data_IF_181965161696
#
_entry.id   IF_181965161696
#
_cell.length_a   1.000
_cell.length_b   1.000
_cell.length_c   1.000
_cell.angle_alpha   90.00
_cell.angle_beta   90.00
_cell.angle_gamma   90.00
#
_symmetry.space_group_name_H-M   'P 1'
#
loop_
_entity.id
_entity.type
_entity.pdbx_description
1 polymer ?
#
# COMPACT_ATOMS: atom_id res chain seq x y z
N UNK A 1 13.82 19.60 7.14
CA UNK A 1 14.89 19.21 6.83
C UNK A 1 15.15 17.89 6.54
N UNK A 2 15.60 17.49 5.09
CA UNK A 2 15.34 16.38 4.65
C UNK A 2 16.69 15.65 3.94
N UNK A 3 16.74 13.95 3.80
CA UNK A 3 18.22 13.55 3.97
C UNK A 3 18.17 12.39 2.44
N UNK A 4 18.66 12.84 1.79
CA UNK A 4 19.21 11.33 1.01
C UNK A 4 19.66 10.55 1.14
N UNK A 5 19.25 9.11 1.57
CA UNK A 5 20.25 7.98 1.81
C UNK A 5 20.75 6.83 1.14
N UNK A 6 22.04 7.30 0.55
CA UNK A 6 22.62 6.90 -0.78
C UNK A 6 24.25 6.02 0.12
N UNK A 7 24.45 5.98 1.07
CA UNK A 7 25.35 5.35 1.50
C UNK A 7 25.15 4.58 2.88
N UNK A 8 26.21 3.45 2.72
CA UNK A 8 25.91 2.66 4.21
C UNK A 8 25.95 3.23 5.44
N UNK A 9 27.30 4.76 5.93
CA UNK A 9 27.34 4.96 6.79
C UNK A 9 26.23 6.27 7.41
N UNK A 10 24.94 6.50 6.27
CA UNK A 10 23.73 7.25 6.07
C UNK A 10 22.80 6.15 6.96
N UNK A 11 22.80 5.38 6.20
CA UNK A 11 21.39 4.02 6.92
C UNK A 11 22.19 3.71 8.36
N UNK A 12 23.43 3.62 8.52
CA UNK A 12 23.98 3.96 10.19
C UNK A 12 23.51 4.68 10.72
N UNK A 13 23.70 5.73 10.11
CA UNK A 13 22.86 7.03 11.08
C UNK A 13 21.45 7.39 10.96
N UNK A 14 20.77 6.77 10.39
CA UNK A 14 19.34 6.70 10.30
C UNK A 14 18.72 5.78 11.34
N UNK A 15 19.15 4.82 11.50
CA UNK A 15 19.21 3.50 12.39
C UNK A 15 19.16 3.62 14.00
N UNK A 16 20.42 4.76 14.03
CA UNK A 16 20.81 5.30 15.52
C UNK A 16 19.39 6.19 15.69
N UNK A 17 18.92 7.10 14.86
CA UNK A 17 17.66 7.83 14.58
C UNK A 17 16.52 7.23 15.07
N UNK A 18 16.58 5.90 14.35
CA UNK A 18 14.97 5.54 14.24
C UNK A 18 15.13 4.64 16.30
N UNK A 19 16.20 4.44 16.00
CA UNK A 19 16.43 3.84 17.74
C UNK A 19 15.98 4.15 19.00
N UNK A 20 16.48 6.03 19.03
CA UNK A 20 15.73 6.89 19.89
C UNK A 20 14.85 7.49 19.64
N UNK A 21 13.77 7.15 18.39
CA UNK A 21 12.37 7.97 18.04
C UNK A 21 11.20 7.59 18.61
N UNK A 22 10.38 8.66 18.77
CA UNK A 22 8.88 8.04 19.84
C UNK A 22 8.07 7.99 18.44
N UNK A 23 7.81 8.72 17.01
CA UNK A 23 7.24 8.36 15.94
C UNK A 23 7.68 7.81 14.95
N UNK A 24 7.72 7.29 14.40
CA UNK A 24 8.23 7.27 12.95
C UNK A 24 7.14 6.42 11.56
N UNK A 25 6.85 7.29 11.01
CA UNK A 25 5.93 7.14 9.62
C UNK A 25 6.64 6.40 8.40
N UNK A 26 5.77 5.56 7.80
CA UNK A 26 6.65 4.95 6.40
C UNK A 26 5.75 4.76 5.72
N UNK A 27 6.24 5.57 4.14
CA UNK A 27 5.63 4.85 2.76
C UNK A 27 6.24 3.98 1.93
N UNK A 28 5.99 3.26 1.47
CA UNK A 28 6.72 3.02 0.11
C UNK A 28 6.37 3.52 -1.01
N UNK A 29 7.21 4.13 -1.39
CA UNK A 29 7.11 4.19 -3.14
C UNK A 29 7.51 3.44 -4.48
N UNK A 30 5.85 3.17 -4.86
CA UNK A 30 5.53 1.92 -5.48
C UNK A 30 5.83 2.60 -7.24
N UNK A 31 6.29 1.85 -7.66
CA UNK A 31 6.22 1.84 -9.49
C UNK A 31 4.80 1.57 -10.28
N UNK A 32 4.33 2.69 -10.67
CA UNK A 32 3.07 1.64 -11.40
C UNK A 32 1.57 1.90 -10.87
N UNK A 33 0.91 3.18 -10.85
CA UNK A 33 -0.30 3.80 -10.56
C UNK A 33 -1.22 2.75 -10.76
N UNK A 34 -1.05 1.52 -11.38
CA UNK A 34 -2.12 0.97 -11.74
C UNK A 34 -1.62 -0.81 -11.35
N UNK A 35 -0.74 -1.07 -10.68
CA UNK A 35 -0.26 -1.89 -10.48
C UNK A 35 -0.73 -2.27 -9.00
N UNK A 36 -1.07 -3.65 -8.81
CA UNK A 36 -1.60 -4.13 -7.32
C UNK A 36 -0.57 -4.03 -6.59
N UNK A 37 -0.48 -3.08 -5.39
CA UNK A 37 0.33 -3.40 -4.66
C UNK A 37 1.43 -4.36 -4.47
N UNK A 38 1.09 -5.87 -4.37
CA UNK A 38 1.88 -6.91 -4.07
C UNK A 38 2.60 -6.78 -5.78
N UNK A 39 2.56 -6.45 -6.43
CA UNK A 39 3.32 -6.98 -8.22
C UNK A 39 3.91 -5.64 -8.31
N UNK A 40 3.73 -4.22 -7.43
CA UNK A 40 4.55 -3.23 -7.52
C UNK A 40 5.79 -2.98 -7.28
N UNK A 41 6.80 -2.76 -8.08
CA UNK A 41 7.92 -2.63 -7.68
C UNK A 41 8.30 -1.47 -6.64
N UNK A 42 9.17 -1.45 -5.57
CA UNK A 42 9.64 -0.35 -4.84
C UNK A 42 10.63 0.00 -5.70
N UNK A 43 10.01 1.66 -5.72
CA UNK A 43 11.45 2.37 -6.04
C UNK A 43 12.04 3.22 -4.82
N UNK A 44 11.21 3.38 -3.90
CA UNK A 44 12.52 4.28 -2.73
C UNK A 44 11.38 3.82 -1.60
N UNK A 45 11.85 4.16 -0.22
CA UNK A 45 11.13 3.82 1.06
C UNK A 45 11.33 5.66 1.79
N UNK A 46 9.81 6.24 1.92
CA UNK A 46 10.00 7.26 2.78
C UNK A 46 9.85 7.21 4.21
N UNK A 47 10.22 7.83 4.83
CA UNK A 47 10.68 7.80 6.32
C UNK A 47 9.95 9.25 6.85
N UNK A 48 9.47 9.32 7.47
CA UNK A 48 9.31 10.85 8.63
C UNK A 48 9.65 10.50 10.26
N UNK A 49 10.23 10.88 10.57
CA UNK A 49 11.06 10.23 12.09
C UNK A 49 11.05 11.27 12.62
N UNK A 50 10.40 11.80 13.52
CA UNK A 50 9.64 13.02 14.90
C UNK A 50 10.09 14.23 13.50
N UNK A 51 9.24 14.13 12.41
CA UNK A 51 9.18 15.19 12.02
C UNK A 51 10.74 15.90 11.01
N UNK A 52 11.50 14.67 10.94
CA UNK A 52 12.55 14.81 9.82
C UNK A 52 12.27 13.91 8.79
N UNK A 53 12.82 14.14 7.86
CA UNK A 53 12.13 13.33 6.12
C UNK A 53 13.73 12.93 5.73
N UNK A 54 13.18 11.57 5.84
CA UNK A 54 14.39 10.75 4.53
C UNK A 54 13.77 9.75 3.77
N UNK A 55 14.44 9.88 2.80
CA UNK A 55 14.37 8.95 1.58
C UNK A 55 15.35 7.59 0.92
N UNK A 56 15.09 6.77 1.13
CA UNK A 56 15.53 5.28 1.04
C UNK A 56 15.80 4.62 -0.48
N UNK A 57 16.82 5.27 -1.71
CA UNK A 57 15.99 5.26 -2.82
C UNK A 57 16.21 3.12 -3.28
N UNK A 58 15.81 2.29 -3.77
CA UNK A 58 15.42 0.80 -3.83
C UNK A 58 16.20 0.58 -5.39
N UNK A 59 15.46 1.48 -6.24
CA UNK A 59 15.05 1.24 -7.79
C UNK A 59 14.83 2.88 -8.10
N UNK A 60 15.51 3.11 -7.82
CA UNK A 60 15.64 4.55 -9.15
C UNK A 60 16.66 5.27 -9.49
N UNK A 61 16.62 5.09 -10.74
CA UNK A 61 17.63 5.80 -11.90
C UNK A 61 18.63 6.61 -11.72
N UNK A 62 18.17 7.89 -11.11
CA UNK A 62 18.94 8.47 -10.59
C UNK A 62 19.64 8.71 -9.12
N UNK A 63 19.69 7.56 -8.53
CA UNK A 63 20.16 7.30 -6.88
C UNK A 63 21.02 6.43 -7.13
N UNK A 64 21.99 6.29 -6.14
CA UNK A 64 22.33 5.52 -5.76
C UNK A 64 21.58 4.57 -4.69
N UNK A 65 21.43 3.70 -4.89
CA UNK A 65 20.43 2.43 -4.78
C UNK A 65 20.64 1.69 -3.74
N UNK A 66 20.20 1.29 -2.43
CA UNK A 66 20.52 0.63 -1.72
C UNK A 66 19.79 -0.59 -1.87
N UNK A 67 20.96 -1.31 -1.33
CA UNK A 67 20.39 -3.13 -0.81
C UNK A 67 18.73 -2.99 -0.07
N UNK A 68 17.87 -3.75 -1.22
CA UNK A 68 16.20 -3.68 -0.78
C UNK A 68 16.75 -4.82 0.58
N UNK A 69 16.95 -5.88 0.46
CA UNK A 69 16.99 -6.91 2.06
C UNK A 69 17.77 -6.34 2.91
N UNK A 70 19.06 -5.98 2.67
CA UNK A 70 19.60 -5.28 3.64
C UNK A 70 18.79 -4.21 4.78
N UNK A 71 18.33 -2.81 3.87
CA UNK A 71 17.19 -2.34 4.30
C UNK A 71 16.26 -2.71 5.26
N UNK A 72 15.64 -3.67 4.55
CA UNK A 72 14.54 -4.80 5.75
C UNK A 72 14.82 -5.06 7.03
N UNK A 73 16.13 -5.67 6.35
CA UNK A 73 16.79 -6.91 7.79
C UNK A 73 16.74 -5.48 8.95
N UNK A 74 17.38 -3.87 8.51
CA UNK A 74 17.53 -2.88 9.44
C UNK A 74 16.46 -2.43 9.69
N UNK A 75 14.88 -2.44 8.94
CA UNK A 75 14.03 -1.99 9.61
C UNK A 75 13.18 -2.68 10.25
N UNK A 76 13.31 -4.24 10.23
CA UNK A 76 12.13 -5.05 10.48
C UNK A 76 12.57 -4.95 12.28
N UNK A 77 13.01 -4.18 13.30
CA UNK A 77 12.99 -4.29 14.49
C UNK A 77 12.84 -2.91 14.96
N UNK A 78 11.73 -2.15 14.06
CA UNK A 78 11.20 -0.82 14.48
C UNK A 78 9.71 -1.03 13.69
N UNK A 79 8.84 0.12 14.89
CA UNK A 79 7.51 0.12 14.19
C UNK A 79 7.13 0.97 13.50
N UNK A 80 6.49 1.04 12.55
CA UNK A 80 5.64 1.87 11.75
C UNK A 80 4.38 2.56 11.57
N UNK A 81 4.12 3.77 11.96
CA UNK A 81 2.69 4.45 11.24
C UNK A 81 2.77 4.36 9.63
N UNK A 82 1.34 3.93 9.60
CA UNK A 82 1.41 3.73 7.75
C UNK A 82 0.23 4.13 7.76
N UNK A 83 -0.34 5.07 6.60
CA UNK A 83 -1.26 5.40 6.24
C UNK A 83 -2.59 4.21 5.49
N UNK A 84 -1.57 2.94 4.99
CA UNK A 84 -1.85 1.56 4.78
C UNK A 84 -1.53 0.69 5.15
N UNK A 85 -1.63 -0.40 5.60
CA UNK A 85 -1.50 -1.30 6.40
C UNK A 85 -0.86 -2.31 5.11
N UNK A 86 -2.00 -2.23 4.60
CA UNK A 86 -2.01 -3.70 3.49
C UNK A 86 -1.26 -3.43 2.46
N UNK A 87 -0.58 -2.49 1.99
CA UNK A 87 0.22 -1.49 1.15
C UNK A 87 1.43 -1.76 1.72
N UNK A 88 1.84 -1.62 2.99
CA UNK A 88 2.66 -2.14 3.86
C UNK A 88 3.61 -3.44 3.87
N UNK A 89 2.03 -4.37 4.14
CA UNK A 89 2.45 -5.57 4.05
C UNK A 89 2.80 -6.38 3.05
N UNK A 90 2.16 -6.22 1.81
CA UNK A 90 2.54 -6.35 0.51
C UNK A 90 4.38 -6.28 -0.02
N UNK A 91 4.26 -5.14 -0.01
CA UNK A 91 5.98 -4.45 0.23
C UNK A 91 6.56 -4.86 0.55
N UNK A 92 6.54 -5.15 1.91
CA UNK A 92 7.51 -6.03 2.75
C UNK A 92 6.61 -6.58 4.47
N UNK A 93 6.12 -7.39 4.14
CA UNK A 93 5.66 -8.40 5.41
C UNK A 93 6.53 -8.98 6.56
N UNK A 94 7.64 -8.83 6.42
CA UNK A 94 8.12 -8.52 7.51
C UNK A 94 8.65 -7.65 8.86
N UNK A 95 8.17 -6.76 7.89
CA UNK A 95 7.85 -5.31 9.05
C UNK A 95 6.66 -4.87 10.12
N UNK A 96 6.81 -4.23 10.86
CA UNK A 96 5.90 -4.07 12.02
C UNK A 96 4.81 -2.97 11.47
N UNK A 97 3.72 -2.53 11.09
CA UNK A 97 2.64 -2.02 11.18
C UNK A 97 2.25 -1.44 11.89
N UNK A 98 1.80 -0.05 11.85
CA UNK A 98 0.24 0.20 12.59
C UNK A 98 -0.62 1.16 11.63
N UNK A 99 -1.64 0.80 11.31
CA UNK A 99 -2.39 1.36 10.13
C UNK A 99 -3.04 2.50 11.15
N UNK A 100 -3.02 3.33 10.58
CA UNK A 100 -3.86 4.96 11.28
C UNK A 100 -4.78 5.47 10.77
N UNK A 101 -5.10 4.94 9.31
CA UNK A 101 -6.12 5.70 7.95
C UNK A 101 -7.66 5.98 9.03
N UNK A 102 -7.66 4.76 10.12
CA UNK A 102 -8.64 4.78 10.66
C UNK A 102 -9.45 5.79 11.75
N UNK A 103 -7.89 6.78 12.06
CA UNK A 103 -8.00 8.06 13.41
C UNK A 103 -8.30 9.06 12.47
N UNK A 104 -8.03 8.85 11.18
CA UNK A 104 -8.13 10.44 10.06
C UNK A 104 -9.61 10.45 9.60
N UNK A 105 -10.06 11.47 9.89
CA UNK A 105 -11.99 11.58 9.81
C UNK A 105 -12.30 11.48 8.33
N UNK A 106 -11.54 12.50 7.98
CA UNK A 106 -11.81 12.17 6.30
C UNK A 106 -11.78 10.56 5.49
N UNK A 107 -10.61 10.19 5.64
CA UNK A 107 -10.40 8.64 5.19
C UNK A 107 -11.26 7.42 6.15
N UNK A 108 -11.77 7.41 7.16
CA UNK A 108 -12.58 6.16 8.13
C UNK A 108 -13.91 6.39 7.73
N UNK A 109 -14.37 7.45 6.46
CA UNK A 109 -16.12 7.81 5.95
C UNK A 109 -16.10 6.63 5.01
N UNK A 110 -17.23 7.45 4.58
CA UNK A 110 -17.58 6.26 3.22
C UNK A 110 -16.38 6.38 1.82
N UNK A 111 -16.69 5.49 1.35
CA UNK A 111 -15.30 5.34 0.32
C UNK A 111 -15.74 6.50 -0.56
N UNK A 112 -16.56 7.06 -1.10
CA UNK A 112 -16.33 8.47 -1.91
C UNK A 112 -16.38 9.89 -1.05
N UNK A 113 -16.24 10.22 0.21
CA UNK A 113 -16.10 10.65 0.93
C UNK A 113 -14.65 10.59 1.20
N UNK A 114 -14.01 9.81 1.03
CA UNK A 114 -12.40 9.66 1.98
C UNK A 114 -11.50 9.76 0.25
N UNK A 115 -12.13 9.02 -0.11
CA UNK A 115 -11.61 9.09 -2.36
C UNK A 115 -11.53 10.75 -2.61
N UNK A 116 -12.43 11.40 -2.18
CA UNK A 116 -12.46 13.12 -2.68
C UNK A 116 -11.67 13.89 -2.03
N UNK A 117 -11.96 13.52 -0.45
CA UNK A 117 -10.96 13.93 0.71
C UNK A 117 -9.20 13.88 0.14
N UNK A 118 -8.99 12.40 -0.17
CA UNK A 118 -7.56 12.27 -0.71
C UNK A 118 -6.73 12.74 -2.25
N UNK A 119 -8.04 13.09 -2.59
CA UNK A 119 -7.57 13.51 -4.49
C UNK A 119 -7.79 14.62 -4.39
N UNK A 120 -8.43 15.64 -3.16
CA UNK A 120 -8.12 17.21 -3.07
C UNK A 120 -7.02 17.50 -2.46
N UNK A 121 -6.42 16.43 -1.44
CA UNK A 121 -5.20 16.89 -1.04
C UNK A 121 -3.67 16.62 -1.24
N UNK A 122 -3.93 15.51 -2.22
CA UNK A 122 -2.71 14.64 -2.77
C UNK A 122 -3.50 14.26 -4.45
N UNK A 123 -3.43 15.77 -5.18
CA UNK A 123 -3.54 15.34 -6.78
C UNK A 123 -2.77 14.27 -7.36
N UNK A 124 -3.15 13.45 -7.65
CA UNK A 124 -2.02 12.18 -8.59
C UNK A 124 -1.02 12.86 -9.42
N UNK A 125 -0.28 12.66 -8.62
CA UNK A 125 0.99 12.83 -9.78
C UNK A 125 1.39 11.02 -10.24
N UNK A 126 0.82 10.55 -10.97
CA UNK A 126 1.71 9.06 -10.99
C UNK A 126 2.75 8.51 -10.78
N UNK A 127 2.93 8.11 -10.16
CA UNK A 127 4.45 7.59 -9.68
C UNK A 127 5.15 6.29 -10.28
N UNK A 128 6.44 6.70 -10.64
CA UNK A 128 7.30 6.42 -11.55
C UNK A 128 8.62 6.34 -11.52
N UNK A 129 9.37 5.52 -11.81
CA UNK A 129 10.88 5.55 -11.70
C UNK A 129 11.05 6.84 -12.06
N UNK A 130 11.13 7.02 -13.19
CA UNK A 130 11.45 8.25 -14.40
C UNK A 130 11.15 10.02 -13.22
N UNK A 131 10.33 9.70 -12.07
CA UNK A 131 10.06 11.37 -11.82
C UNK A 131 11.27 11.66 -10.60
N UNK A 132 11.73 12.52 -11.05
CA UNK A 132 12.94 12.96 -10.34
C UNK A 132 12.63 12.52 -8.25
N UNK A 133 13.53 12.02 -7.85
CA UNK A 133 13.59 11.31 -6.31
C UNK A 133 13.17 12.64 -5.36
N UNK A 134 13.38 14.07 -5.47
CA UNK A 134 13.24 14.92 -4.81
C UNK A 134 11.42 15.26 -4.86
N UNK A 135 10.85 14.94 -5.80
CA UNK A 135 9.52 15.43 -6.32
C UNK A 135 8.57 13.88 -5.77
N UNK A 136 9.17 13.32 -5.40
CA UNK A 136 8.58 11.61 -4.50
C UNK A 136 8.72 12.09 -3.61
N UNK A 137 9.83 12.69 -2.96
CA UNK A 137 9.75 13.37 -1.40
C UNK A 137 9.02 14.44 -0.98
N UNK A 138 9.44 15.74 -1.56
CA UNK A 138 8.11 16.52 -1.67
C UNK A 138 6.61 16.35 -2.00
N UNK A 139 6.15 15.03 -2.53
CA UNK A 139 4.90 14.51 -2.41
C UNK A 139 4.23 13.79 -0.96
N UNK A 140 5.41 12.94 -0.76
CA UNK A 140 5.46 12.08 0.72
C UNK A 140 5.66 13.34 1.58
N UNK A 141 5.77 14.16 1.91
CA UNK A 141 6.03 15.30 2.82
C UNK A 141 4.81 16.28 2.84
N UNK A 142 4.45 16.49 1.80
CA UNK A 142 3.47 17.22 1.76
C UNK A 142 1.75 15.99 2.63
N UNK A 143 1.99 15.14 1.61
CA UNK A 143 0.99 13.89 2.46
C UNK A 143 1.13 13.78 3.97
N UNK A 144 2.38 13.55 4.62
CA UNK A 144 2.69 13.13 5.69
C UNK A 144 2.41 14.37 6.48
N UNK A 145 2.54 15.72 6.19
CA UNK A 145 2.20 17.09 6.94
C UNK A 145 0.54 17.02 7.02
N UNK A 146 -0.22 16.80 6.10
CA UNK A 146 -1.76 16.58 6.69
C UNK A 146 -1.83 15.58 7.19
N UNK A 147 -1.42 14.42 7.28
CA UNK A 147 -1.71 13.07 8.27
C UNK A 147 -1.81 13.30 9.34
N UNK A 148 -0.65 13.98 9.90
CA UNK A 148 -0.52 14.05 10.87
C UNK A 148 -1.34 15.48 11.60
N UNK A 149 -2.08 16.42 11.04
CA UNK A 149 -2.74 17.53 11.40
C UNK A 149 -3.90 16.62 11.99
N UNK A 150 -4.47 15.34 11.57
CA UNK A 150 -5.61 14.80 12.44
C UNK A 150 -5.42 13.73 12.76
N UNK A 151 -4.09 13.28 12.80
CA UNK A 151 -3.24 11.56 13.62
C UNK A 151 -3.46 12.20 15.27
N UNK A 152 -4.32 11.58 16.28
CA UNK A 152 -4.63 12.17 17.72
C UNK A 152 -3.90 10.80 18.20
N UNK A 153 -2.93 9.70 17.72
CA UNK A 153 -2.11 8.96 18.70
C UNK A 153 -3.19 8.07 18.76
N UNK A 154 -4.94 7.63 18.70
CA UNK A 154 -5.68 6.63 18.99
C UNK A 154 -5.69 5.58 17.92
N UNK A 155 -5.20 3.86 18.36
CA UNK A 155 -5.39 2.84 17.39
C UNK A 155 -6.24 2.31 17.67
N UNK A 156 -6.83 1.67 16.50
CA UNK A 156 -8.08 0.76 16.80
C UNK A 156 -7.20 -0.54 16.62
N UNK A 157 -7.55 -1.53 17.82
CA UNK A 157 -6.82 -2.76 17.33
C UNK A 157 -7.47 -3.56 17.09
N UNK A 158 -8.80 -3.58 16.69
CA UNK A 158 -8.92 -5.07 15.53
C UNK A 158 -8.82 -4.59 14.57
N UNK A 159 -8.88 -3.29 13.74
CA UNK A 159 -8.57 -3.25 12.96
C UNK A 159 -7.10 -3.17 12.50
N UNK A 160 -6.04 -2.77 13.04
CA UNK A 160 -4.51 -3.24 12.83
C UNK A 160 -4.01 -4.96 13.17
N UNK A 161 -5.08 -5.53 14.17
CA UNK A 161 -4.41 -6.92 14.73
C UNK A 161 -5.22 -8.10 13.77
N UNK A 162 -6.35 -8.05 13.66
CA UNK A 162 -7.70 -8.88 13.20
C UNK A 162 -7.90 -8.52 11.87
N UNK A 163 -8.91 -7.10 11.20
CA UNK A 163 -9.12 -7.15 9.98
C UNK A 163 -8.28 -6.99 8.68
N UNK A 164 -7.38 -5.73 8.63
CA UNK A 164 -6.25 -5.91 7.83
C UNK A 164 -5.41 -6.82 7.57
N UNK A 165 -4.91 -7.53 8.37
CA UNK A 165 -4.51 -9.13 8.12
C UNK A 165 -5.01 -9.82 7.34
N UNK A 166 -6.27 -10.11 7.92
CA UNK A 166 -7.11 -11.01 7.19
C UNK A 166 -7.35 -10.57 5.63
N UNK A 167 -7.73 -9.58 5.48
CA UNK A 167 -7.83 -8.91 4.09
C UNK A 167 -6.59 -9.14 3.37
N UNK A 168 -5.27 -8.35 3.53
CA UNK A 168 -4.24 -8.68 3.14
C UNK A 168 -3.81 -10.10 2.85
N UNK A 169 -4.19 -11.12 3.49
CA UNK A 169 -4.00 -12.77 2.92
C UNK A 169 -4.96 -12.95 2.01
N UNK A 170 -6.53 -12.68 2.09
CA UNK A 170 -7.02 -12.54 0.68
C UNK A 170 -6.73 -12.11 -0.52
N UNK A 171 -5.66 -10.34 -0.84
CA UNK A 171 -5.53 -10.33 -1.52
C UNK A 171 -4.18 -10.50 -1.78
N UNK A 172 -3.25 -11.45 -1.14
CA UNK A 172 -2.28 -12.33 -1.23
C UNK A 172 -2.55 -13.12 -2.01
N UNK A 173 -3.31 -14.11 -1.81
CA UNK A 173 -4.05 -15.29 -2.16
C UNK A 173 -4.24 -15.14 -3.97
N UNK A 174 -5.18 -13.97 -3.97
CA UNK A 174 -5.27 -13.64 -5.62
C UNK A 174 -6.78 -14.41 -5.93
N UNK A 175 -7.30 -14.99 -6.83
CA UNK A 175 -8.21 -15.26 -7.45
C UNK A 175 -8.16 -15.88 -8.77
N UNK A 176 -7.90 -17.55 -8.72
CA UNK A 176 -7.37 -18.08 -9.97
C UNK A 176 -8.19 -17.83 -11.20
N UNK A 177 -8.55 -18.24 -12.38
CA UNK A 177 -9.37 -17.63 -13.26
C UNK A 177 -9.26 -18.51 -14.41
N UNK A 178 -10.35 -19.33 -15.47
CA UNK A 178 -10.51 -19.67 -16.22
C UNK A 178 -10.01 -19.19 -17.95
N UNK A 179 -10.30 -19.70 -18.69
CA UNK A 179 -10.47 -19.06 -19.92
C UNK A 179 -11.96 -18.61 -20.72
N UNK A 180 -13.16 -18.66 -19.33
CA UNK A 180 -14.01 -17.85 -19.53
C UNK A 180 -13.74 -16.52 -19.51
N UNK A 181 -12.82 -16.18 -18.68
CA UNK A 181 -12.36 -14.66 -17.74
C UNK A 181 -12.40 -13.67 -18.92
N UNK A 182 -11.70 -13.54 -20.40
CA UNK A 182 -12.11 -12.88 -21.27
C UNK A 182 -13.55 -12.60 -21.60
N UNK A 183 -14.22 -13.42 -21.83
CA UNK A 183 -15.78 -13.75 -22.24
C UNK A 183 -16.21 -12.51 -21.10
N UNK A 184 -16.65 -12.54 -19.74
CA UNK A 184 -17.26 -12.17 -18.75
C UNK A 184 -16.96 -10.65 -18.46
N UNK A 185 -15.68 -10.81 -18.45
CA UNK A 185 -14.51 -9.60 -17.73
C UNK A 185 -13.63 -8.85 -18.66
N UNK A 186 -13.08 -9.33 -19.34
CA UNK A 186 -12.26 -7.88 -20.11
C UNK A 186 -12.73 -7.11 -20.67
N UNK A 187 -14.48 -7.21 -21.45
CA UNK A 187 -14.95 -6.11 -21.78
C UNK A 187 -15.40 -5.08 -20.87
N UNK A 188 -15.96 -5.85 -19.49
CA UNK A 188 -16.31 -4.39 -18.65
C UNK A 188 -14.83 -4.16 -17.96
N UNK A 189 -14.22 -4.41 -17.80
CA UNK A 189 -13.19 -3.63 -16.64
C UNK A 189 -11.82 -3.48 -17.39
N UNK A 190 -11.56 -2.40 -17.78
CA UNK A 190 -10.16 -1.88 -18.43
C UNK A 190 -8.76 -2.15 -17.76
N UNK A 191 -8.59 -2.41 -16.84
CA UNK A 191 -7.38 -2.08 -15.75
C UNK A 191 -7.51 -3.22 -14.63
N UNK A 192 -6.79 -4.62 -14.50
CA UNK A 192 -6.52 -5.70 -13.66
C UNK A 192 -5.18 -5.80 -13.66
N UNK A 193 -5.16 -5.88 -11.98
CA UNK A 193 -3.59 -6.08 -11.72
C UNK A 193 -3.98 -8.23 -11.93
N UNK A 194 -3.42 -8.58 -12.96
CA UNK A 194 -3.27 -10.30 -13.48
C UNK A 194 -1.78 -10.69 -13.69
N UNK A 195 -1.65 -12.10 -13.25
CA UNK A 195 -0.27 -12.44 -13.27
C UNK A 195 -0.53 -13.87 -13.00
N UNK A 196 -0.05 -14.70 -13.83
CA UNK A 196 0.29 -16.41 -13.77
C UNK A 196 -1.38 -16.64 -13.47
N UNK A 197 -2.67 -16.10 -14.56
CA UNK A 197 -4.08 -16.63 -14.06
C UNK A 197 -4.71 -16.13 -13.28
N UNK A 198 -4.38 -15.52 -12.15
CA UNK A 198 -4.81 -15.02 -11.05
C UNK A 198 -4.88 -13.66 -11.44
N UNK A 199 -5.75 -13.12 -10.55
CA UNK A 199 -6.28 -11.52 -10.34
C UNK A 199 -6.22 -11.48 -8.86
N UNK A 200 -5.66 -9.87 -9.00
CA UNK A 200 -5.62 -9.53 -7.29
C UNK A 200 -6.73 -8.40 -7.30
N UNK A 201 -7.17 -8.57 -6.14
CA UNK A 201 -8.07 -7.35 -5.76
C UNK A 201 -7.56 -6.65 -4.50
N UNK A 202 -8.29 -5.80 -4.22
CA UNK A 202 -8.06 -4.86 -2.93
C UNK A 202 -9.21 -4.51 -2.28
N UNK A 203 -9.32 -4.26 -0.84
CA UNK A 203 -10.26 -4.45 -0.53
C UNK A 203 -10.43 -3.36 0.38
N UNK A 204 -11.15 -2.35 0.20
CA UNK A 204 -11.53 -1.31 1.43
C UNK A 204 -12.39 -1.61 2.35
N UNK A 205 -12.02 -1.75 3.89
CA UNK A 205 -12.70 -2.02 5.11
C UNK A 205 -13.64 -0.96 6.08
N UNK A 206 -12.96 0.62 5.01
CA UNK A 206 -13.81 1.36 5.62
C UNK A 206 -14.94 2.12 4.83
N UNK A 207 -15.96 1.26 4.81
CA UNK A 207 -17.71 1.19 4.27
C UNK A 207 -18.27 1.57 5.08
N UNK A 208 -19.53 2.05 5.02
CA UNK A 208 -20.84 2.61 6.43
C UNK A 208 -21.35 1.10 6.84
N UNK A 209 -21.17 0.30 5.48
CA UNK A 209 -21.70 -1.10 6.03
C UNK A 209 -20.92 -2.26 6.66
N UNK A 210 -19.69 -1.69 7.51
CA UNK A 210 -18.58 -2.57 7.52
C UNK A 210 -18.22 -3.65 6.70
N UNK A 211 -19.08 -4.09 5.24
CA UNK A 211 -18.58 -5.26 4.16
C UNK A 211 -17.35 -4.50 3.23
N UNK A 212 -16.43 -5.25 3.39
CA UNK A 212 -14.87 -4.96 2.75
C UNK A 212 -16.06 -4.85 1.24
N UNK A 213 -14.97 -3.70 0.34
CA UNK A 213 -15.56 -3.79 -1.19
C UNK A 213 -14.44 -3.58 -2.30
N UNK A 214 -14.39 -4.18 -3.09
CA UNK A 214 -12.99 -4.23 -4.11
C UNK A 214 -12.93 -2.93 -4.60
N UNK A 215 -11.68 -2.14 -4.38
CA UNK A 215 -11.58 -0.53 -5.01
C UNK A 215 -11.07 -1.28 -6.22
N UNK A 216 -9.92 -1.75 -6.27
CA UNK A 216 -8.60 -1.64 -7.29
C UNK A 216 -9.65 -2.18 -8.81
N UNK A 217 -10.40 -1.20 -9.57
CA UNK A 217 -10.48 -1.59 -11.03
C UNK A 217 -10.84 -2.74 -11.47
N UNK A 218 -11.28 -3.54 -10.62
CA UNK A 218 -11.19 -4.98 -10.39
C UNK A 218 -12.75 -5.25 -10.11
N UNK A 219 -13.12 -6.47 -10.44
CA UNK A 219 -14.36 -7.32 -10.23
C UNK A 219 -14.38 -7.14 -9.06
N UNK A 220 -15.88 -6.92 -8.67
CA UNK A 220 -16.37 -6.94 -7.35
C UNK A 220 -16.72 -8.73 -6.88
N UNK A 221 -16.04 -9.61 -6.19
CA UNK A 221 -16.50 -10.74 -6.20
C UNK A 221 -17.45 -10.88 -5.51
N UNK A 222 -18.12 -9.64 -4.51
CA UNK A 222 -19.45 -10.31 -3.06
C UNK A 222 -20.06 -9.48 -4.57
N UNK A 223 -20.63 -9.18 -5.45
CA UNK A 223 -21.62 -8.92 -6.65
C UNK A 223 -21.87 -9.67 -7.65
N UNK A 224 -20.72 -10.89 -7.99
CA UNK A 224 -20.82 -11.81 -9.35
C UNK A 224 -22.14 -12.33 -8.95
N UNK A 225 -23.02 -12.32 -10.19
CA UNK A 225 -24.34 -13.18 -10.47
C UNK A 225 -23.99 -14.51 -10.19
N UNK A 226 -24.86 -15.27 -10.04
CA UNK A 226 -25.20 -16.79 -9.81
C UNK A 226 -25.76 -17.00 -11.17
N UNK A 227 -26.51 -16.61 -12.08
CA UNK A 227 -27.24 -17.21 -12.90
C UNK A 227 -26.72 -17.02 -14.28
N UNK A 228 -25.33 -16.45 -14.57
CA UNK A 228 -24.99 -16.14 -16.13
C UNK A 228 -23.67 -16.26 -16.27
N UNK A 229 -22.85 -17.32 -15.22
CA UNK A 229 -21.93 -18.02 -15.40
C UNK A 229 -20.73 -17.04 -15.40
N UNK A 230 -20.79 -16.03 -14.49
CA UNK A 230 -19.60 -15.46 -14.12
C UNK A 230 -18.58 -16.22 -12.79
N UNK A 231 -19.61 -16.70 -11.66
CA UNK A 231 -18.57 -17.83 -10.34
C UNK A 231 -18.08 -18.51 -11.37
N UNK A 232 -18.33 -19.07 -12.72
CA UNK A 232 -17.70 -20.67 -13.11
C UNK A 232 -16.55 -19.98 -13.52
N UNK A 233 -16.26 -18.54 -13.89
CA UNK A 233 -14.99 -18.18 -14.45
C UNK A 233 -13.88 -18.01 -13.01
N UNK A 234 -14.06 -18.43 -12.24
CA UNK A 234 -13.08 -18.71 -10.79
C UNK A 234 -12.69 -20.40 -10.43
N UNK A 235 -11.64 -20.52 -9.96
CA UNK A 235 -11.22 -21.90 -9.94
C UNK A 235 -10.34 -21.92 -8.49
N UNK A 236 -10.66 -22.72 -7.56
CA UNK A 236 -10.20 -22.71 -6.65
C UNK A 236 -8.63 -23.05 -7.09
N UNK A 237 -7.45 -22.59 -6.24
CA UNK A 237 -6.04 -23.26 -6.27
C UNK A 237 -5.93 -24.97 -5.56
N UNK A 238 -5.40 -25.60 -6.60
CA UNK A 238 -5.37 -26.99 -6.26
C UNK A 238 -4.87 -27.38 -4.96
N UNK A 239 -4.94 -26.83 -3.84
CA UNK A 239 -4.16 -26.63 -2.93
C UNK A 239 -5.58 -26.23 -1.45
N UNK A 240 -6.60 -26.29 -2.00
CA UNK A 240 -7.59 -25.91 -1.39
C UNK A 240 -8.97 -26.93 -1.09
N UNK A 241 -9.10 -28.35 -1.38
CA UNK A 241 -9.32 -29.76 -0.95
C UNK A 241 -9.21 -30.81 -0.49
#
# INVERSE_FOLDING_TARGET
MFYLIETKNQLNQLELKLASSLTCYLEFIQGNDNTHPALAEIIAIYLNIDGEDFIIPINHPECINQDKDYVFSLLKNYKFCVLDKKSGLHAAPQLSYTDIQHTIPPLNQHTTQAHQWYYRKFPHTKVNKMIPIGKHLERCKIKTNEIFQYYRGEINEYYNSTLLPVLHELEKNALKFNDKFDKYFKPKCKKFSIKDNHIYGWYNPYTTTGRPVNNFNGINFVGLKHDNGERDTFEPDNDFF
#
